data_IF_762593574113
#
_entry.id   IF_762593574113
#
_cell.length_a   1.000
_cell.length_b   1.000
_cell.length_c   1.000
_cell.angle_alpha   90.00
_cell.angle_beta   90.00
_cell.angle_gamma   90.00
#
_symmetry.space_group_name_H-M   'P 1'
#
loop_
_entity.id
_entity.type
_entity.pdbx_description
1 polymer ?
2 non-polymer ?
3 non-polymer ?
4 water ?
#
# COMPACT_ATOMS: atom_id res chain seq x y z
N UNK A 1 6.17 -2.02 -4.63
CA UNK A 1 7.27 -1.13 -5.06
C UNK A 1 8.65 -1.74 -4.83
N UNK A 2 8.77 -2.76 -3.99
CA UNK A 2 10.02 -3.39 -3.51
C UNK A 2 9.70 -4.74 -2.85
N UNK A 3 10.71 -5.50 -2.37
CA UNK A 3 10.53 -6.91 -2.00
C UNK A 3 9.59 -7.16 -0.79
N UNK A 4 9.44 -6.14 0.05
CA UNK A 4 8.47 -6.18 1.17
C UNK A 4 7.05 -6.19 0.64
N UNK A 5 6.78 -5.26 -0.28
CA UNK A 5 5.45 -5.17 -0.92
C UNK A 5 5.20 -6.43 -1.73
N UNK A 6 6.23 -6.98 -2.36
CA UNK A 6 6.12 -8.25 -3.11
C UNK A 6 5.60 -9.39 -2.22
N UNK A 7 6.23 -9.60 -1.08
CA UNK A 7 5.81 -10.70 -0.18
C UNK A 7 4.38 -10.41 0.30
N UNK A 8 4.10 -9.17 0.73
CA UNK A 8 2.75 -8.79 1.21
C UNK A 8 1.69 -9.10 0.14
N UNK A 9 1.95 -8.71 -1.12
CA UNK A 9 0.99 -8.93 -2.22
C UNK A 9 0.74 -10.44 -2.42
N UNK A 10 1.79 -11.21 -2.35
CA UNK A 10 1.65 -12.69 -2.55
C UNK A 10 0.73 -13.27 -1.47
N UNK A 11 0.82 -12.79 -0.25
CA UNK A 11 -0.07 -13.26 0.83
C UNK A 11 -1.47 -12.77 0.57
N UNK A 12 -1.66 -11.48 0.25
CA UNK A 12 -3.01 -10.95 0.05
C UNK A 12 -3.74 -11.65 -1.09
N UNK A 13 -3.04 -11.96 -2.19
CA UNK A 13 -3.71 -12.43 -3.44
C UNK A 13 -4.19 -13.87 -3.28
N UNK A 14 -3.65 -14.64 -2.33
CA UNK A 14 -4.03 -16.06 -2.22
C UNK A 14 -4.58 -16.39 -0.83
N UNK A 15 -4.21 -15.66 0.23
CA UNK A 15 -4.48 -16.09 1.63
C UNK A 15 -5.38 -15.10 2.36
N UNK A 16 -6.15 -14.25 1.70
CA UNK A 16 -7.15 -13.39 2.38
C UNK A 16 -8.54 -13.55 1.79
N UNK A 17 -9.52 -13.33 2.66
CA UNK A 17 -10.94 -13.21 2.26
C UNK A 17 -11.49 -11.96 2.94
N UNK A 18 -12.62 -11.47 2.49
CA UNK A 18 -13.30 -10.40 3.23
C UNK A 18 -14.31 -11.09 4.15
N UNK A 19 -14.15 -10.91 5.46
CA UNK A 19 -15.11 -11.47 6.44
C UNK A 19 -16.04 -10.38 6.93
N UNK A 20 -17.34 -10.69 7.04
CA UNK A 20 -18.34 -9.73 7.57
C UNK A 20 -19.06 -10.40 8.74
N UNK A 21 -19.00 -9.76 9.91
CA UNK A 21 -19.81 -10.15 11.08
C UNK A 21 -20.80 -9.00 11.33
N UNK A 22 -21.53 -9.10 12.43
CA UNK A 22 -22.44 -8.03 12.87
C UNK A 22 -21.68 -6.80 13.32
N UNK A 23 -20.36 -6.94 13.57
CA UNK A 23 -19.47 -5.86 14.06
C UNK A 23 -18.72 -5.19 12.90
N UNK A 24 -18.90 -5.63 11.65
CA UNK A 24 -18.27 -4.99 10.49
C UNK A 24 -17.62 -5.92 9.50
N UNK A 25 -16.92 -5.31 8.55
CA UNK A 25 -16.09 -5.99 7.53
C UNK A 25 -14.65 -6.02 8.02
N UNK A 26 -13.98 -7.17 7.91
CA UNK A 26 -12.58 -7.34 8.34
C UNK A 26 -11.78 -8.07 7.26
N UNK A 27 -10.54 -7.66 7.08
CA UNK A 27 -9.53 -8.50 6.41
C UNK A 27 -9.43 -9.78 7.25
N UNK A 28 -9.44 -10.93 6.59
CA UNK A 28 -9.30 -12.24 7.31
C UNK A 28 -8.21 -13.03 6.60
N UNK A 29 -7.21 -13.42 7.37
CA UNK A 29 -6.08 -14.26 6.89
C UNK A 29 -6.41 -15.75 6.99
N UNK A 30 -6.40 -16.43 5.83
CA UNK A 30 -6.47 -17.92 5.76
C UNK A 30 -5.09 -18.49 5.99
N UNK A 31 -4.93 -19.50 6.85
CA UNK A 31 -3.61 -20.01 7.27
C UNK A 31 -3.35 -21.39 6.66
N UNK A 32 -4.33 -22.31 6.69
CA UNK A 32 -4.18 -23.63 6.05
C UNK A 32 -5.56 -24.27 6.05
N UNK A 33 -5.78 -25.22 5.14
CA UNK A 33 -7.05 -26.00 5.08
C UNK A 33 -8.20 -24.96 5.10
N UNK A 34 -9.17 -25.06 6.03
CA UNK A 34 -10.31 -24.11 6.07
C UNK A 34 -10.17 -23.25 7.33
N UNK A 35 -8.96 -23.09 7.82
CA UNK A 35 -8.67 -22.40 9.12
C UNK A 35 -8.17 -20.99 8.78
N UNK A 36 -8.80 -20.00 9.41
CA UNK A 36 -8.41 -18.60 9.25
C UNK A 36 -8.31 -17.91 10.61
N UNK A 37 -7.88 -16.65 10.62
CA UNK A 37 -7.86 -15.84 11.86
C UNK A 37 -8.53 -14.49 11.65
N UNK A 38 -8.97 -13.89 12.75
CA UNK A 38 -9.68 -12.58 12.72
C UNK A 38 -9.52 -12.00 14.10
N UNK A 39 -9.53 -10.66 14.29
CA UNK A 39 -9.50 -10.17 15.67
C UNK A 39 -10.71 -10.63 16.46
N UNK A 40 -10.48 -10.90 17.76
CA UNK A 40 -11.58 -11.43 18.61
C UNK A 40 -12.73 -10.41 18.73
N UNK A 41 -12.46 -9.11 18.69
CA UNK A 41 -13.54 -8.11 18.73
C UNK A 41 -14.47 -8.17 17.51
N UNK A 42 -14.17 -8.95 16.45
CA UNK A 42 -15.15 -9.19 15.36
C UNK A 42 -16.36 -9.97 15.86
N UNK A 43 -16.29 -10.65 17.02
CA UNK A 43 -17.41 -11.39 17.63
C UNK A 43 -18.00 -12.41 16.65
N UNK A 44 -17.16 -13.34 16.19
CA UNK A 44 -17.61 -14.37 15.24
C UNK A 44 -18.71 -15.23 15.90
N UNK A 45 -19.78 -15.50 15.17
CA UNK A 45 -20.88 -16.35 15.64
C UNK A 45 -20.92 -17.66 14.90
N UNK A 46 -22.13 -18.22 14.75
CA UNK A 46 -22.35 -19.55 14.12
C UNK A 46 -22.34 -19.41 12.60
N UNK A 47 -22.58 -18.20 12.09
CA UNK A 47 -22.63 -17.88 10.63
C UNK A 47 -21.79 -16.61 10.43
N UNK A 48 -21.02 -16.59 9.35
CA UNK A 48 -20.20 -15.43 8.94
C UNK A 48 -20.35 -15.26 7.41
N UNK A 49 -20.19 -14.06 6.89
CA UNK A 49 -20.14 -13.86 5.42
C UNK A 49 -18.67 -13.82 4.99
N UNK A 50 -18.32 -14.61 3.97
CA UNK A 50 -16.94 -14.75 3.41
C UNK A 50 -17.07 -14.31 1.94
N UNK A 51 -16.53 -13.15 1.59
CA UNK A 51 -16.67 -12.64 0.19
C UNK A 51 -18.16 -12.59 -0.15
N UNK A 52 -18.98 -12.14 0.78
CA UNK A 52 -20.45 -11.90 0.65
C UNK A 52 -21.23 -13.19 0.45
N UNK A 53 -20.65 -14.34 0.80
CA UNK A 53 -21.36 -15.65 0.79
C UNK A 53 -21.58 -16.15 2.23
N UNK A 54 -22.83 -16.50 2.52
CA UNK A 54 -23.22 -17.05 3.84
C UNK A 54 -22.47 -18.35 4.10
N UNK A 55 -21.76 -18.43 5.23
CA UNK A 55 -20.83 -19.55 5.52
C UNK A 55 -21.02 -20.00 6.98
N UNK A 56 -21.23 -21.28 7.21
CA UNK A 56 -21.30 -21.82 8.56
C UNK A 56 -19.92 -21.82 9.17
N UNK A 57 -19.86 -21.49 10.44
CA UNK A 57 -18.62 -21.57 11.25
C UNK A 57 -18.58 -22.95 11.90
N UNK A 58 -17.59 -23.77 11.56
CA UNK A 58 -17.53 -25.14 12.12
C UNK A 58 -16.97 -25.08 13.52
N UNK A 59 -16.05 -24.16 13.81
CA UNK A 59 -15.45 -23.99 15.14
C UNK A 59 -14.87 -22.59 15.23
N UNK A 60 -14.84 -22.01 16.41
CA UNK A 60 -14.18 -20.70 16.62
C UNK A 60 -13.60 -20.70 18.03
N UNK A 61 -12.35 -20.31 18.17
CA UNK A 61 -11.73 -20.26 19.50
C UNK A 61 -10.98 -18.93 19.73
N UNK A 62 -11.43 -18.17 20.69
CA UNK A 62 -10.77 -16.93 21.13
C UNK A 62 -9.57 -17.31 21.95
N UNK A 63 -8.36 -17.07 21.48
CA UNK A 63 -7.12 -17.53 22.15
C UNK A 63 -6.82 -16.63 23.36
N UNK A 64 -6.30 -17.26 24.41
CA UNK A 64 -5.80 -16.57 25.62
C UNK A 64 -4.48 -17.22 25.98
N UNK A 65 -3.56 -16.50 26.61
CA UNK A 65 -2.32 -17.12 27.08
C UNK A 65 -2.56 -17.93 28.36
N UNK A 66 -1.47 -18.55 28.81
CA UNK A 66 -1.62 -19.53 29.92
C UNK A 66 -1.86 -18.82 31.24
N UNK A 67 -1.64 -17.51 31.32
CA UNK A 67 -2.11 -16.63 32.45
C UNK A 67 -3.60 -16.23 32.27
N UNK A 68 -4.33 -16.75 31.27
CA UNK A 68 -5.76 -16.48 31.02
C UNK A 68 -5.86 -14.99 30.70
N UNK A 69 -4.90 -14.47 29.91
CA UNK A 69 -4.94 -13.08 29.40
C UNK A 69 -5.33 -13.10 27.91
N UNK A 70 -6.22 -12.23 27.50
CA UNK A 70 -6.64 -12.09 26.09
C UNK A 70 -5.41 -11.99 25.15
N UNK A 71 -5.47 -12.69 24.00
CA UNK A 71 -4.49 -12.47 22.89
C UNK A 71 -5.12 -11.77 21.67
N UNK A 72 -6.44 -11.58 21.64
CA UNK A 72 -7.16 -10.84 20.57
C UNK A 72 -7.16 -11.58 19.25
N UNK A 73 -6.77 -12.87 19.23
CA UNK A 73 -6.83 -13.69 18.00
C UNK A 73 -7.98 -14.68 18.18
N UNK A 74 -8.89 -14.74 17.22
CA UNK A 74 -9.86 -15.85 17.12
C UNK A 74 -9.48 -16.71 15.91
N UNK A 75 -9.32 -18.01 16.13
CA UNK A 75 -9.09 -19.00 15.05
C UNK A 75 -10.44 -19.51 14.65
N UNK A 76 -10.74 -19.48 13.36
CA UNK A 76 -12.08 -19.88 12.82
C UNK A 76 -11.91 -20.99 11.82
N UNK A 77 -12.66 -22.08 11.95
CA UNK A 77 -12.70 -23.08 10.86
C UNK A 77 -13.99 -22.86 10.08
N UNK A 78 -13.91 -22.64 8.79
CA UNK A 78 -15.05 -22.26 7.93
C UNK A 78 -15.60 -23.47 7.20
N UNK A 79 -16.90 -23.58 7.05
CA UNK A 79 -17.52 -24.62 6.18
C UNK A 79 -17.48 -24.16 4.73
N UNK A 80 -16.28 -24.07 4.20
CA UNK A 80 -15.97 -23.57 2.83
C UNK A 80 -15.63 -24.77 1.95
N UNK A 81 -15.89 -24.68 0.65
CA UNK A 81 -15.63 -25.78 -0.29
C UNK A 81 -14.22 -25.72 -0.87
N UNK A 82 -13.31 -24.93 -0.30
CA UNK A 82 -11.99 -24.74 -0.91
C UNK A 82 -11.00 -24.51 0.23
N UNK A 83 -9.81 -25.08 0.15
CA UNK A 83 -8.74 -24.87 1.14
C UNK A 83 -7.87 -23.65 0.77
N UNK A 84 -7.29 -23.06 1.80
CA UNK A 84 -6.24 -22.03 1.66
C UNK A 84 -4.93 -22.72 1.33
N UNK A 85 -4.10 -22.03 0.58
CA UNK A 85 -2.65 -22.36 0.52
C UNK A 85 -2.10 -22.43 1.94
N UNK A 86 -1.34 -23.45 2.24
CA UNK A 86 -0.74 -23.62 3.58
C UNK A 86 0.44 -22.66 3.72
N UNK A 87 0.30 -21.64 4.57
CA UNK A 87 1.38 -20.65 4.84
C UNK A 87 1.95 -20.79 6.25
N UNK A 88 1.75 -21.91 6.94
CA UNK A 88 2.25 -22.02 8.33
C UNK A 88 3.77 -21.91 8.39
N UNK A 89 4.48 -22.27 7.32
CA UNK A 89 5.97 -22.18 7.34
C UNK A 89 6.44 -20.73 7.33
N UNK A 90 5.55 -19.74 7.11
CA UNK A 90 5.91 -18.29 7.14
C UNK A 90 5.66 -17.69 8.53
N UNK A 91 5.20 -18.49 9.47
CA UNK A 91 4.86 -17.97 10.82
C UNK A 91 6.08 -18.08 11.71
N UNK A 92 6.39 -17.04 12.49
CA UNK A 92 7.48 -17.09 13.45
C UNK A 92 7.20 -18.10 14.56
N UNK A 93 8.28 -18.67 15.10
CA UNK A 93 8.14 -19.62 16.23
C UNK A 93 8.13 -18.89 17.56
N UNK A 94 8.78 -17.72 17.66
CA UNK A 94 8.94 -17.04 18.98
C UNK A 94 8.52 -15.57 18.88
N UNK A 95 8.28 -14.95 20.04
CA UNK A 95 8.02 -13.50 20.18
C UNK A 95 9.28 -12.76 19.74
N UNK A 96 9.16 -11.69 18.97
CA UNK A 96 10.34 -10.99 18.43
C UNK A 96 9.98 -9.57 18.05
N UNK A 97 11.02 -8.76 17.86
CA UNK A 97 10.95 -7.44 17.17
C UNK A 97 11.33 -7.63 15.70
N UNK A 98 10.94 -6.70 14.83
CA UNK A 98 11.13 -6.82 13.37
C UNK A 98 11.54 -5.50 12.77
N UNK A 99 12.27 -5.55 11.66
CA UNK A 99 12.45 -4.33 10.84
C UNK A 99 11.57 -4.39 9.58
N UNK A 100 11.15 -3.21 9.14
CA UNK A 100 10.66 -2.94 7.77
C UNK A 100 9.44 -3.82 7.48
N UNK A 101 8.37 -3.63 8.23
CA UNK A 101 7.11 -4.38 8.03
C UNK A 101 6.15 -3.61 7.13
N UNK A 102 5.20 -4.34 6.56
CA UNK A 102 4.08 -3.85 5.73
C UNK A 102 2.81 -4.35 6.38
N UNK A 103 1.85 -3.46 6.46
CA UNK A 103 0.45 -3.76 6.87
C UNK A 103 -0.43 -3.72 5.64
N UNK A 104 -1.14 -4.81 5.36
CA UNK A 104 -1.94 -4.95 4.11
C UNK A 104 -3.41 -5.23 4.46
N UNK A 105 -4.31 -4.52 3.79
CA UNK A 105 -5.76 -4.55 4.07
C UNK A 105 -6.48 -4.75 2.76
N UNK A 106 -7.54 -5.55 2.79
CA UNK A 106 -8.42 -5.72 1.62
C UNK A 106 -9.86 -5.80 2.12
N UNK A 107 -10.61 -4.70 1.95
CA UNK A 107 -12.07 -4.67 2.27
C UNK A 107 -12.73 -3.86 1.18
N UNK A 108 -14.08 -3.82 1.21
CA UNK A 108 -14.91 -2.93 0.34
C UNK A 108 -14.49 -1.45 0.51
N UNK A 109 -14.13 -1.03 1.73
CA UNK A 109 -13.72 0.37 2.05
C UNK A 109 -12.28 0.61 1.57
N UNK A 110 -11.38 -0.34 1.79
CA UNK A 110 -9.93 -0.19 1.49
C UNK A 110 -9.45 -1.39 0.68
N UNK A 111 -9.74 -1.47 -0.64
CA UNK A 111 -9.19 -2.53 -1.48
C UNK A 111 -7.73 -2.32 -1.85
N UNK A 112 -6.94 -3.41 -1.83
CA UNK A 112 -5.57 -3.37 -2.36
C UNK A 112 -4.78 -2.29 -1.65
N UNK A 113 -4.90 -2.21 -0.33
CA UNK A 113 -4.19 -1.22 0.48
C UNK A 113 -2.94 -1.84 1.10
N UNK A 114 -1.78 -1.16 0.96
CA UNK A 114 -0.50 -1.59 1.52
C UNK A 114 0.14 -0.39 2.21
N UNK A 115 0.63 -0.54 3.43
CA UNK A 115 1.24 0.57 4.25
C UNK A 115 2.59 0.13 4.75
N UNK A 116 3.71 0.80 4.40
CA UNK A 116 5.00 0.51 5.00
C UNK A 116 5.04 1.15 6.40
N UNK A 117 5.02 0.33 7.43
CA UNK A 117 4.92 0.83 8.84
C UNK A 117 6.28 0.95 9.49
N UNK A 118 7.34 0.38 8.94
CA UNK A 118 8.70 0.47 9.47
C UNK A 118 8.94 -0.52 10.56
N UNK A 119 9.66 -0.09 11.58
CA UNK A 119 10.10 -0.90 12.72
C UNK A 119 8.89 -1.38 13.55
N UNK A 120 8.92 -2.64 13.92
CA UNK A 120 7.89 -3.26 14.79
C UNK A 120 8.52 -3.68 16.13
N UNK A 121 8.00 -3.16 17.23
CA UNK A 121 8.47 -3.47 18.61
C UNK A 121 7.61 -4.59 19.21
N UNK A 122 8.27 -5.55 19.86
CA UNK A 122 7.59 -6.47 20.80
C UNK A 122 7.20 -5.65 22.01
N UNK A 123 5.99 -5.13 21.99
CA UNK A 123 5.47 -4.17 22.99
C UNK A 123 5.05 -4.95 24.24
N UNK A 124 4.39 -6.09 24.03
CA UNK A 124 3.93 -7.00 25.10
C UNK A 124 2.55 -6.66 25.60
N UNK A 125 2.47 -6.03 26.79
CA UNK A 125 1.17 -5.77 27.42
C UNK A 125 0.54 -4.49 26.85
N UNK A 126 -0.76 -4.54 26.55
CA UNK A 126 -1.55 -3.37 26.11
C UNK A 126 -2.94 -3.49 26.72
N UNK A 127 -3.42 -2.37 27.29
CA UNK A 127 -4.85 -2.21 27.64
C UNK A 127 -5.58 -1.80 26.39
N UNK A 128 -6.13 -2.78 25.68
CA UNK A 128 -6.72 -2.58 24.37
C UNK A 128 -8.21 -2.39 24.53
N UNK A 129 -8.68 -1.13 24.43
CA UNK A 129 -10.14 -0.89 24.61
C UNK A 129 -10.64 -1.34 25.99
N UNK A 130 -9.81 -1.21 27.01
CA UNK A 130 -10.17 -1.67 28.38
C UNK A 130 -9.81 -3.12 28.69
N UNK A 131 -9.39 -3.89 27.68
CA UNK A 131 -9.14 -5.34 27.88
C UNK A 131 -7.64 -5.60 27.97
N UNK A 132 -7.09 -6.07 29.12
CA UNK A 132 -5.67 -6.43 29.21
C UNK A 132 -5.32 -7.49 28.14
N UNK A 133 -4.34 -7.17 27.33
CA UNK A 133 -3.98 -8.01 26.14
C UNK A 133 -2.46 -8.25 26.16
N UNK A 134 -2.02 -9.47 25.80
CA UNK A 134 -0.59 -9.80 25.72
C UNK A 134 -0.14 -10.03 24.27
N UNK A 135 1.18 -10.15 24.08
CA UNK A 135 1.80 -10.48 22.76
C UNK A 135 1.49 -9.43 21.68
N UNK A 136 1.46 -8.17 22.07
CA UNK A 136 1.19 -7.05 21.14
C UNK A 136 2.48 -6.54 20.51
N UNK A 137 2.41 -6.41 19.19
CA UNK A 137 3.41 -5.71 18.35
C UNK A 137 2.96 -4.26 18.17
N UNK A 138 3.92 -3.34 18.13
CA UNK A 138 3.59 -1.90 17.91
C UNK A 138 4.40 -1.34 16.75
N UNK A 139 3.76 -0.48 15.98
CA UNK A 139 4.44 0.26 14.88
C UNK A 139 3.95 1.70 14.94
N UNK A 140 4.83 2.63 14.53
CA UNK A 140 4.58 4.08 14.68
C UNK A 140 3.94 4.53 13.39
N UNK A 141 2.71 4.11 13.13
CA UNK A 141 1.88 4.59 12.01
C UNK A 141 0.47 4.85 12.51
N UNK A 142 -0.13 6.01 12.12
CA UNK A 142 -1.49 6.41 12.52
C UNK A 142 -2.57 5.64 11.77
N UNK A 143 -2.70 4.37 12.14
CA UNK A 143 -3.71 3.46 11.57
C UNK A 143 -5.13 3.90 11.98
N UNK A 144 -6.13 3.53 11.19
CA UNK A 144 -7.53 4.03 11.33
C UNK A 144 -8.49 2.86 11.33
N UNK A 145 -9.72 3.14 11.78
CA UNK A 145 -10.90 2.26 11.62
C UNK A 145 -10.90 1.73 10.17
N UNK A 146 -11.22 0.45 10.01
CA UNK A 146 -11.19 -0.23 8.71
C UNK A 146 -9.95 -1.09 8.50
N UNK A 147 -8.91 -0.95 9.34
CA UNK A 147 -7.65 -1.69 9.12
C UNK A 147 -7.57 -2.95 9.99
N UNK A 148 -8.51 -3.15 10.91
CA UNK A 148 -8.45 -4.34 11.80
C UNK A 148 -8.56 -5.61 10.96
N UNK A 149 -7.71 -6.57 11.31
CA UNK A 149 -7.57 -7.83 10.60
C UNK A 149 -6.49 -7.72 9.53
N UNK A 150 -6.00 -6.50 9.28
CA UNK A 150 -4.93 -6.33 8.29
C UNK A 150 -3.77 -7.20 8.61
N UNK A 151 -3.05 -7.66 7.58
CA UNK A 151 -1.93 -8.60 7.77
C UNK A 151 -0.62 -7.84 7.91
N UNK A 152 0.15 -8.15 8.93
CA UNK A 152 1.51 -7.56 9.11
C UNK A 152 2.54 -8.59 8.65
N UNK A 153 3.42 -8.19 7.69
CA UNK A 153 4.42 -9.09 7.14
C UNK A 153 5.77 -8.38 7.18
N UNK A 154 6.82 -9.19 7.16
CA UNK A 154 8.14 -8.77 6.65
C UNK A 154 8.44 -9.63 5.42
N UNK A 155 9.59 -9.42 4.75
CA UNK A 155 10.03 -10.40 3.73
C UNK A 155 10.11 -11.78 4.38
N UNK A 156 9.32 -12.69 3.87
CA UNK A 156 9.37 -14.10 4.22
C UNK A 156 8.65 -14.40 5.51
N UNK A 157 8.13 -13.42 6.29
CA UNK A 157 7.33 -13.80 7.51
C UNK A 157 5.97 -13.07 7.64
N UNK A 158 4.98 -13.85 8.04
CA UNK A 158 3.63 -13.32 8.41
C UNK A 158 3.60 -13.24 9.93
N UNK A 159 3.66 -12.00 10.50
CA UNK A 159 4.00 -11.88 11.95
C UNK A 159 2.81 -11.48 12.82
N UNK A 160 1.70 -11.00 12.27
CA UNK A 160 0.59 -10.52 13.12
C UNK A 160 -0.62 -10.07 12.32
N UNK A 161 -1.70 -9.74 13.04
CA UNK A 161 -2.91 -9.13 12.45
C UNK A 161 -3.22 -7.88 13.28
N UNK A 162 -3.51 -6.78 12.58
CA UNK A 162 -3.84 -5.46 13.16
C UNK A 162 -5.09 -5.55 14.03
N UNK A 163 -5.01 -5.05 15.28
CA UNK A 163 -6.16 -5.13 16.22
C UNK A 163 -6.49 -3.76 16.84
N UNK A 164 -5.67 -2.72 16.66
CA UNK A 164 -6.06 -1.41 17.21
C UNK A 164 -5.08 -0.31 16.95
N UNK A 165 -5.38 0.87 17.48
CA UNK A 165 -4.43 2.00 17.38
C UNK A 165 -4.80 3.08 18.37
N UNK A 166 -3.92 4.06 18.57
CA UNK A 166 -4.21 5.19 19.51
C UNK A 166 -4.19 6.53 18.77
N UNK A 167 -4.30 6.53 17.44
CA UNK A 167 -4.15 7.74 16.61
C UNK A 167 -2.73 7.99 16.13
N UNK A 168 -1.68 7.64 16.88
CA UNK A 168 -0.25 7.81 16.49
C UNK A 168 0.45 6.45 16.26
N UNK A 169 0.09 5.45 17.07
CA UNK A 169 0.65 4.07 17.01
C UNK A 169 -0.45 3.09 16.57
N UNK A 170 -0.01 2.02 15.91
CA UNK A 170 -0.89 0.89 15.59
C UNK A 170 -0.39 -0.35 16.31
N UNK A 171 -1.29 -1.28 16.55
CA UNK A 171 -1.02 -2.48 17.36
C UNK A 171 -1.54 -3.74 16.64
N UNK A 172 -0.68 -4.76 16.64
CA UNK A 172 -1.07 -6.06 16.06
C UNK A 172 -0.94 -7.16 17.11
N UNK A 173 -1.78 -8.18 17.02
CA UNK A 173 -1.62 -9.43 17.80
C UNK A 173 -0.65 -10.34 17.07
N UNK A 174 0.33 -10.90 17.79
CA UNK A 174 1.28 -11.85 17.17
C UNK A 174 0.57 -13.05 16.59
N UNK A 175 1.10 -13.56 15.49
CA UNK A 175 0.85 -14.94 15.07
C UNK A 175 2.10 -15.77 15.35
N UNK A 176 1.90 -16.90 15.96
CA UNK A 176 2.95 -17.88 16.25
C UNK A 176 2.58 -19.21 15.61
N UNK A 177 3.62 -19.89 15.12
CA UNK A 177 3.46 -21.23 14.50
C UNK A 177 2.69 -22.19 15.42
N UNK A 178 2.96 -22.11 16.72
CA UNK A 178 2.34 -23.01 17.73
C UNK A 178 0.83 -22.89 17.82
N UNK A 179 0.22 -21.78 17.36
CA UNK A 179 -1.25 -21.65 17.35
C UNK A 179 -1.92 -22.60 16.33
N UNK A 180 -1.17 -23.14 15.35
CA UNK A 180 -1.78 -23.85 14.17
C UNK A 180 -1.17 -25.23 13.95
N UNK A 181 -0.63 -25.85 14.99
CA UNK A 181 -0.14 -27.26 14.92
C UNK A 181 -1.36 -28.18 14.86
N UNK A 182 -1.27 -29.27 14.08
CA UNK A 182 -2.39 -30.21 13.83
C UNK A 182 -1.83 -31.65 13.78
N UNK B 2 -12.15 6.40 0.93
CA UNK B 2 -13.51 7.00 0.65
C UNK B 2 -13.50 7.80 -0.65
N UNK B 3 -13.82 9.11 -0.62
CA UNK B 3 -13.58 9.98 -1.77
C UNK B 3 -12.11 9.91 -2.22
N UNK B 4 -11.17 9.82 -1.27
CA UNK B 4 -9.72 9.72 -1.53
C UNK B 4 -9.35 8.44 -2.27
N UNK B 5 -9.76 7.29 -1.74
CA UNK B 5 -9.54 5.96 -2.42
C UNK B 5 -10.27 5.88 -3.77
N UNK B 6 -11.53 6.36 -3.85
CA UNK B 6 -12.27 6.44 -5.13
C UNK B 6 -11.47 7.29 -6.14
N UNK B 7 -10.98 8.44 -5.69
CA UNK B 7 -10.23 9.36 -6.58
C UNK B 7 -8.95 8.66 -7.09
N UNK B 8 -8.22 8.05 -6.19
CA UNK B 8 -6.95 7.36 -6.57
C UNK B 8 -7.26 6.26 -7.60
N UNK B 9 -8.33 5.48 -7.38
CA UNK B 9 -8.75 4.40 -8.31
C UNK B 9 -9.15 4.97 -9.68
N UNK B 10 -9.89 6.08 -9.69
CA UNK B 10 -10.39 6.69 -10.95
C UNK B 10 -9.19 7.15 -11.82
N UNK B 11 -8.15 7.71 -11.19
CA UNK B 11 -6.92 8.15 -11.90
C UNK B 11 -6.06 6.93 -12.27
N UNK B 12 -6.01 5.92 -11.42
CA UNK B 12 -5.32 4.63 -11.78
C UNK B 12 -5.97 4.06 -13.05
N UNK B 13 -7.28 3.84 -12.99
CA UNK B 13 -8.01 3.08 -14.04
C UNK B 13 -7.88 3.73 -15.41
N UNK B 14 -8.05 5.05 -15.53
CA UNK B 14 -8.10 5.69 -16.85
C UNK B 14 -6.78 6.40 -17.23
N UNK B 15 -5.98 6.82 -16.26
CA UNK B 15 -4.83 7.71 -16.55
C UNK B 15 -3.46 7.09 -16.23
N UNK B 16 -3.35 5.83 -15.87
CA UNK B 16 -2.04 5.24 -15.48
C UNK B 16 -1.73 4.06 -16.40
N UNK B 17 -0.53 4.07 -17.01
CA UNK B 17 -0.03 2.97 -17.88
C UNK B 17 1.30 2.48 -17.36
N UNK B 18 1.72 1.30 -17.84
CA UNK B 18 3.06 0.75 -17.50
C UNK B 18 4.04 1.16 -18.59
N UNK B 19 5.05 1.95 -18.24
CA UNK B 19 6.08 2.41 -19.19
C UNK B 19 7.32 1.55 -18.95
N UNK B 20 7.99 1.09 -20.01
CA UNK B 20 9.25 0.33 -19.85
C UNK B 20 10.31 1.00 -20.73
N UNK B 21 11.35 1.46 -20.05
CA UNK B 21 12.57 2.04 -20.65
C UNK B 21 13.69 0.98 -20.57
N UNK B 22 14.89 1.37 -21.01
CA UNK B 22 16.12 0.55 -20.88
C UNK B 22 16.30 0.17 -19.42
N UNK B 23 15.79 0.97 -18.46
CA UNK B 23 16.02 0.77 -17.02
C UNK B 23 14.95 -0.13 -16.38
N UNK B 24 13.88 -0.42 -17.07
CA UNK B 24 12.80 -1.29 -16.60
C UNK B 24 11.47 -0.55 -16.50
N UNK B 25 10.59 -0.99 -15.58
CA UNK B 25 9.16 -0.55 -15.62
C UNK B 25 8.95 0.55 -14.58
N UNK B 26 8.13 1.50 -15.04
CA UNK B 26 7.75 2.69 -14.25
C UNK B 26 6.25 2.91 -14.41
N UNK B 27 5.62 3.28 -13.28
CA UNK B 27 4.24 3.81 -13.30
C UNK B 27 4.23 5.15 -14.06
N UNK B 28 3.46 5.25 -15.09
CA UNK B 28 3.43 6.48 -15.92
C UNK B 28 2.04 7.09 -15.81
N UNK B 29 1.97 8.41 -15.62
CA UNK B 29 0.71 9.17 -15.66
C UNK B 29 0.50 9.85 -17.00
N UNK B 30 -0.59 9.49 -17.68
CA UNK B 30 -1.05 10.26 -18.84
C UNK B 30 -1.91 11.44 -18.41
N UNK B 31 -1.63 12.61 -18.96
CA UNK B 31 -2.20 13.89 -18.46
C UNK B 31 -3.28 14.40 -19.43
N UNK B 32 -3.03 14.40 -20.71
CA UNK B 32 -4.01 14.84 -21.76
C UNK B 32 -3.46 14.45 -23.12
N UNK B 33 -4.32 14.37 -24.14
CA UNK B 33 -3.85 14.07 -25.52
C UNK B 33 -2.90 12.86 -25.50
N UNK B 34 -1.67 13.02 -26.02
CA UNK B 34 -0.66 11.91 -25.97
C UNK B 34 0.52 12.35 -25.08
N UNK B 35 0.22 13.17 -24.09
CA UNK B 35 1.24 13.74 -23.17
C UNK B 35 1.19 13.04 -21.84
N UNK B 36 2.34 12.52 -21.37
CA UNK B 36 2.47 11.75 -20.11
C UNK B 36 3.70 12.24 -19.37
N UNK B 37 3.81 11.85 -18.12
CA UNK B 37 4.99 12.15 -17.27
C UNK B 37 5.55 10.87 -16.67
N UNK B 38 6.85 10.94 -16.41
CA UNK B 38 7.65 9.82 -15.85
C UNK B 38 8.83 10.46 -15.14
N UNK B 39 9.42 9.84 -14.10
CA UNK B 39 10.62 10.40 -13.49
C UNK B 39 11.77 10.54 -14.48
N UNK B 40 12.58 11.59 -14.34
CA UNK B 40 13.73 11.80 -15.28
C UNK B 40 14.71 10.62 -15.19
N UNK B 41 14.86 10.00 -14.01
CA UNK B 41 15.80 8.86 -13.85
C UNK B 41 15.39 7.66 -14.66
N UNK B 42 14.18 7.61 -15.28
CA UNK B 42 13.78 6.49 -16.16
C UNK B 42 14.59 6.44 -17.47
N UNK B 43 15.26 7.56 -17.81
CA UNK B 43 16.16 7.65 -18.99
C UNK B 43 15.37 7.26 -20.25
N UNK B 44 14.32 8.02 -20.54
CA UNK B 44 13.49 7.83 -21.73
C UNK B 44 14.36 8.01 -22.98
N UNK B 45 14.19 7.09 -23.92
CA UNK B 45 14.90 7.16 -25.20
C UNK B 45 14.00 7.55 -26.33
N UNK B 46 14.36 7.07 -27.53
CA UNK B 46 13.58 7.33 -28.75
C UNK B 46 12.33 6.43 -28.77
N UNK B 47 12.45 5.27 -28.13
CA UNK B 47 11.38 4.23 -28.12
C UNK B 47 11.12 3.88 -26.65
N UNK B 48 9.85 3.62 -26.36
CA UNK B 48 9.40 3.17 -25.03
C UNK B 48 8.32 2.09 -25.23
N UNK B 49 8.15 1.23 -24.23
CA UNK B 49 7.01 0.28 -24.23
C UNK B 49 5.91 0.86 -23.32
N UNK B 50 4.70 0.88 -23.86
CA UNK B 50 3.49 1.35 -23.12
C UNK B 50 2.54 0.16 -23.03
N UNK B 51 2.34 -0.40 -21.85
CA UNK B 51 1.55 -1.65 -21.68
C UNK B 51 2.07 -2.74 -22.65
N UNK B 52 3.39 -2.82 -22.79
CA UNK B 52 4.14 -3.86 -23.56
C UNK B 52 4.04 -3.61 -25.06
N UNK B 53 3.53 -2.46 -25.49
CA UNK B 53 3.52 -2.05 -26.90
C UNK B 53 4.71 -1.11 -27.21
N UNK B 54 5.58 -1.50 -28.14
CA UNK B 54 6.65 -0.62 -28.68
C UNK B 54 6.03 0.67 -29.20
N UNK B 55 6.49 1.85 -28.69
CA UNK B 55 5.87 3.17 -28.96
C UNK B 55 6.96 4.21 -29.21
N UNK B 56 6.91 4.91 -30.33
CA UNK B 56 7.86 6.01 -30.58
C UNK B 56 7.58 7.13 -29.59
N UNK B 57 8.65 7.63 -28.98
CA UNK B 57 8.57 8.91 -28.21
C UNK B 57 8.87 10.10 -29.15
N UNK B 58 7.86 10.92 -29.42
CA UNK B 58 7.99 12.04 -30.38
C UNK B 58 8.80 13.17 -29.76
N UNK B 59 8.73 13.31 -28.43
CA UNK B 59 9.38 14.42 -27.71
C UNK B 59 9.54 14.01 -26.25
N UNK B 60 10.68 14.39 -25.67
CA UNK B 60 10.92 14.23 -24.22
C UNK B 60 11.57 15.50 -23.70
N UNK B 61 11.00 16.04 -22.63
CA UNK B 61 11.54 17.24 -21.97
C UNK B 61 11.85 16.92 -20.50
N UNK B 62 13.12 16.99 -20.13
CA UNK B 62 13.59 16.84 -18.73
C UNK B 62 13.39 18.20 -18.05
N UNK B 63 12.30 18.36 -17.31
CA UNK B 63 11.91 19.70 -16.85
C UNK B 63 12.91 20.30 -15.85
N UNK B 64 13.13 21.59 -16.02
CA UNK B 64 13.92 22.45 -15.09
C UNK B 64 13.11 23.73 -14.83
N UNK B 65 13.32 24.36 -13.69
CA UNK B 65 12.56 25.60 -13.37
C UNK B 65 13.37 26.81 -13.84
N UNK B 66 12.87 27.99 -13.53
CA UNK B 66 13.46 29.26 -14.04
C UNK B 66 14.75 29.61 -13.30
N UNK B 67 15.11 28.91 -12.21
CA UNK B 67 16.46 28.97 -11.60
C UNK B 67 17.43 28.01 -12.32
N UNK B 68 16.97 27.34 -13.38
CA UNK B 68 17.75 26.33 -14.12
C UNK B 68 18.13 25.20 -13.17
N UNK B 69 17.16 24.75 -12.36
CA UNK B 69 17.32 23.60 -11.44
C UNK B 69 16.41 22.44 -11.88
N UNK B 70 16.95 21.25 -11.81
CA UNK B 70 16.22 19.99 -12.08
C UNK B 70 14.92 19.95 -11.27
N UNK B 71 13.86 19.42 -11.92
CA UNK B 71 12.56 19.09 -11.24
C UNK B 71 12.31 17.57 -11.22
N UNK B 72 13.11 16.78 -11.95
CA UNK B 72 13.04 15.31 -11.95
C UNK B 72 11.75 14.79 -12.62
N UNK B 73 11.03 15.63 -13.35
CA UNK B 73 9.86 15.20 -14.18
C UNK B 73 10.32 15.26 -15.61
N UNK B 74 10.04 14.21 -16.38
CA UNK B 74 10.18 14.24 -17.84
C UNK B 74 8.79 14.15 -18.47
N UNK B 75 8.46 15.17 -19.28
CA UNK B 75 7.20 15.19 -20.07
C UNK B 75 7.46 14.49 -21.39
N UNK B 76 6.63 13.53 -21.76
CA UNK B 76 6.79 12.83 -23.05
C UNK B 76 5.55 13.07 -23.92
N UNK B 77 5.75 13.10 -25.24
CA UNK B 77 4.69 13.06 -26.27
C UNK B 77 4.81 11.73 -27.00
N UNK B 78 3.78 10.89 -26.94
CA UNK B 78 3.83 9.48 -27.42
C UNK B 78 3.15 9.40 -28.80
N UNK B 79 3.73 8.61 -29.72
CA UNK B 79 3.10 8.28 -31.03
C UNK B 79 2.15 7.09 -30.84
N UNK B 80 0.93 7.34 -30.34
CA UNK B 80 -0.12 6.29 -30.15
C UNK B 80 -1.50 6.87 -30.42
N UNK B 81 -2.40 6.01 -30.88
CA UNK B 81 -3.75 6.43 -31.33
C UNK B 81 -4.58 6.90 -30.13
N UNK B 82 -4.51 6.16 -29.03
CA UNK B 82 -5.32 6.42 -27.82
C UNK B 82 -4.94 7.78 -27.23
N UNK B 83 -5.96 8.55 -26.87
CA UNK B 83 -5.78 9.85 -26.16
C UNK B 83 -6.06 9.64 -24.68
N UNK B 84 -5.28 10.25 -23.79
CA UNK B 84 -5.53 10.19 -22.34
C UNK B 84 -6.70 11.11 -21.97
N UNK B 85 -7.53 10.65 -21.05
CA UNK B 85 -8.59 11.48 -20.40
C UNK B 85 -7.94 12.73 -19.80
N UNK B 86 -8.38 13.95 -20.21
CA UNK B 86 -7.78 15.21 -19.69
C UNK B 86 -8.00 15.30 -18.17
N UNK B 87 -6.92 15.47 -17.39
CA UNK B 87 -6.93 15.66 -15.92
C UNK B 87 -6.18 16.92 -15.52
N UNK B 88 -5.97 17.82 -16.48
CA UNK B 88 -5.22 19.07 -16.15
C UNK B 88 -5.96 19.87 -15.11
N UNK B 89 -7.30 19.77 -15.06
CA UNK B 89 -8.09 20.52 -14.06
C UNK B 89 -7.89 19.98 -12.64
N UNK B 90 -7.22 18.82 -12.44
CA UNK B 90 -6.93 18.28 -11.10
C UNK B 90 -5.49 18.58 -10.64
N UNK B 91 -4.75 19.33 -11.44
CA UNK B 91 -3.34 19.68 -11.07
C UNK B 91 -3.34 20.95 -10.23
N UNK B 92 -2.61 20.98 -9.12
CA UNK B 92 -2.46 22.20 -8.33
C UNK B 92 -1.84 23.34 -9.13
N UNK B 93 -2.32 24.56 -8.85
CA UNK B 93 -1.78 25.77 -9.50
C UNK B 93 -0.50 26.22 -8.80
N UNK B 94 -0.40 25.96 -7.50
CA UNK B 94 0.72 26.44 -6.65
C UNK B 94 1.32 25.28 -5.84
N UNK B 95 2.52 25.52 -5.30
CA UNK B 95 3.20 24.65 -4.32
C UNK B 95 2.35 24.65 -3.05
N UNK B 96 2.23 23.50 -2.38
CA UNK B 96 1.39 23.37 -1.17
C UNK B 96 1.77 22.14 -0.35
N UNK B 97 1.32 22.10 0.91
CA UNK B 97 1.32 20.92 1.83
C UNK B 97 -0.05 20.26 1.68
N UNK B 98 -0.14 18.97 1.98
CA UNK B 98 -1.40 18.18 1.83
C UNK B 98 -1.56 17.20 2.99
N UNK B 99 -2.82 16.76 3.18
CA UNK B 99 -3.13 15.66 4.13
C UNK B 99 -3.76 14.48 3.39
N UNK B 100 -3.59 13.30 3.95
CA UNK B 100 -4.44 12.15 3.56
C UNK B 100 -4.10 11.74 2.12
N UNK B 101 -2.83 11.75 1.73
CA UNK B 101 -2.47 11.42 0.33
C UNK B 101 -2.34 9.90 0.12
N UNK B 102 -2.53 9.47 -1.11
CA UNK B 102 -2.39 8.06 -1.56
C UNK B 102 -1.36 8.03 -2.68
N UNK B 103 -0.45 7.07 -2.60
CA UNK B 103 0.53 6.76 -3.65
C UNK B 103 0.05 5.49 -4.36
N UNK B 104 -0.17 5.57 -5.67
CA UNK B 104 -0.78 4.48 -6.48
C UNK B 104 0.23 3.95 -7.53
N UNK B 105 0.62 2.68 -7.34
CA UNK B 105 1.68 1.98 -8.11
C UNK B 105 1.05 1.06 -9.13
N UNK B 106 1.55 1.05 -10.34
CA UNK B 106 1.02 0.15 -11.37
C UNK B 106 2.13 -0.34 -12.27
N UNK B 107 2.59 -1.59 -12.06
CA UNK B 107 3.59 -2.24 -12.97
C UNK B 107 3.17 -3.68 -13.19
N UNK B 108 3.93 -4.40 -13.99
CA UNK B 108 3.61 -5.85 -14.22
C UNK B 108 3.76 -6.60 -12.90
N UNK B 109 4.70 -6.23 -12.07
CA UNK B 109 4.96 -6.88 -10.75
C UNK B 109 3.96 -6.45 -9.69
N UNK B 110 3.51 -5.19 -9.73
CA UNK B 110 2.66 -4.51 -8.70
C UNK B 110 1.45 -3.90 -9.40
N UNK B 111 0.48 -4.70 -9.86
CA UNK B 111 -0.64 -4.15 -10.58
C UNK B 111 -1.63 -3.50 -9.59
N UNK B 112 -2.19 -2.37 -9.91
CA UNK B 112 -3.23 -1.83 -8.97
C UNK B 112 -2.87 -1.93 -7.46
N UNK B 113 -1.77 -1.34 -6.94
CA UNK B 113 -1.37 -1.24 -5.50
C UNK B 113 -1.57 0.20 -4.96
N UNK B 114 -2.24 0.39 -3.83
CA UNK B 114 -2.54 1.71 -3.22
C UNK B 114 -1.87 1.82 -1.86
N UNK B 115 -1.01 2.83 -1.71
CA UNK B 115 -0.19 3.05 -0.49
C UNK B 115 -0.57 4.36 0.16
N UNK B 116 -1.39 4.37 1.22
CA UNK B 116 -1.73 5.57 1.98
C UNK B 116 -0.41 6.04 2.59
N UNK B 117 -0.03 7.26 2.29
CA UNK B 117 1.23 7.82 2.82
C UNK B 117 0.93 8.87 3.89
N UNK B 118 -0.26 9.48 3.84
CA UNK B 118 -0.75 10.42 4.87
C UNK B 118 -0.26 11.82 4.59
N UNK B 119 0.40 12.42 5.57
CA UNK B 119 0.78 13.85 5.52
C UNK B 119 1.93 14.06 4.52
N UNK B 120 1.71 15.00 3.64
CA UNK B 120 2.71 15.40 2.59
C UNK B 120 3.16 16.84 2.88
N UNK B 121 4.47 17.00 3.03
CA UNK B 121 5.08 18.36 3.20
C UNK B 121 5.70 18.88 1.90
N UNK B 122 5.53 20.16 1.62
CA UNK B 122 6.36 20.98 0.72
C UNK B 122 7.78 21.03 1.28
N UNK B 123 8.63 20.10 0.88
CA UNK B 123 10.00 19.90 1.42
C UNK B 123 10.94 20.86 0.68
N UNK B 124 10.72 21.06 -0.63
CA UNK B 124 11.45 22.00 -1.49
C UNK B 124 12.73 21.42 -2.06
N UNK B 125 13.89 21.82 -1.55
CA UNK B 125 15.19 21.46 -2.12
C UNK B 125 15.61 20.09 -1.62
N UNK B 126 16.11 19.25 -2.52
CA UNK B 126 16.68 17.92 -2.23
C UNK B 126 17.87 17.70 -3.16
N UNK B 127 18.98 17.23 -2.60
CA UNK B 127 20.09 16.68 -3.42
C UNK B 127 19.76 15.23 -3.73
N UNK B 128 19.24 14.98 -4.92
CA UNK B 128 18.73 13.64 -5.32
C UNK B 128 19.76 12.92 -6.21
N UNK B 129 20.46 11.92 -5.65
CA UNK B 129 21.51 11.20 -6.40
C UNK B 129 22.63 12.12 -6.86
N UNK B 130 22.90 13.19 -6.11
CA UNK B 130 23.96 14.14 -6.46
C UNK B 130 23.47 15.29 -7.32
N UNK B 131 22.19 15.30 -7.73
CA UNK B 131 21.61 16.42 -8.51
C UNK B 131 20.71 17.31 -7.65
N UNK B 132 21.00 18.62 -7.56
CA UNK B 132 20.15 19.59 -6.89
C UNK B 132 18.77 19.58 -7.57
N UNK B 133 17.73 19.45 -6.76
CA UNK B 133 16.32 19.28 -7.24
C UNK B 133 15.39 20.18 -6.44
N UNK B 134 14.42 20.79 -7.14
CA UNK B 134 13.42 21.65 -6.49
C UNK B 134 12.05 20.97 -6.47
N UNK B 135 11.15 21.62 -5.74
CA UNK B 135 9.69 21.30 -5.68
C UNK B 135 9.46 19.84 -5.28
N UNK B 136 10.19 19.37 -4.30
CA UNK B 136 10.02 18.02 -3.74
C UNK B 136 8.96 18.06 -2.65
N UNK B 137 8.02 17.12 -2.78
CA UNK B 137 7.06 16.74 -1.70
C UNK B 137 7.62 15.61 -0.88
N UNK B 138 7.41 15.58 0.44
CA UNK B 138 7.99 14.51 1.27
C UNK B 138 6.88 13.88 2.13
N UNK B 139 6.97 12.57 2.28
CA UNK B 139 6.07 11.77 3.17
C UNK B 139 6.90 10.72 3.88
N UNK B 140 6.43 10.24 5.06
CA UNK B 140 7.07 9.10 5.71
C UNK B 140 7.01 7.91 4.76
N UNK B 141 8.06 7.12 4.68
CA UNK B 141 8.16 5.95 3.77
C UNK B 141 9.29 5.06 4.27
N UNK B 142 9.11 4.38 5.42
CA UNK B 142 10.19 3.70 6.14
C UNK B 142 10.46 2.32 5.54
N UNK B 143 10.91 2.34 4.29
CA UNK B 143 11.20 1.15 3.46
C UNK B 143 12.16 1.64 2.37
N UNK B 144 13.00 0.75 1.87
CA UNK B 144 13.80 1.04 0.65
C UNK B 144 12.99 0.43 -0.50
N UNK B 145 12.30 1.27 -1.28
CA UNK B 145 11.54 0.87 -2.49
C UNK B 145 12.47 0.93 -3.72
N UNK B 146 12.12 0.22 -4.79
CA UNK B 146 12.78 0.37 -6.10
C UNK B 146 12.37 1.63 -6.85
N UNK B 147 12.68 1.63 -8.13
CA UNK B 147 12.63 2.82 -9.01
C UNK B 147 11.22 3.11 -9.54
N UNK B 148 10.28 2.18 -9.46
CA UNK B 148 9.14 2.17 -10.39
C UNK B 148 8.20 3.39 -10.12
N UNK B 149 8.24 3.92 -8.92
CA UNK B 149 7.42 5.12 -8.57
C UNK B 149 5.92 4.91 -8.65
N UNK B 150 5.16 6.01 -8.79
CA UNK B 150 3.72 5.96 -8.60
C UNK B 150 3.11 7.34 -8.53
N UNK B 151 1.80 7.42 -8.58
CA UNK B 151 1.10 8.71 -8.69
C UNK B 151 0.64 9.09 -7.29
N UNK B 152 0.84 10.33 -6.89
CA UNK B 152 0.39 10.80 -5.55
C UNK B 152 -0.86 11.68 -5.72
N UNK B 153 -1.95 11.28 -5.04
CA UNK B 153 -3.24 12.01 -5.09
C UNK B 153 -3.73 12.35 -3.70
N UNK B 154 -4.56 13.37 -3.65
CA UNK B 154 -5.41 13.68 -2.47
C UNK B 154 -6.85 13.58 -2.95
N UNK B 155 -7.82 13.83 -2.08
CA UNK B 155 -9.18 14.04 -2.63
C UNK B 155 -9.14 15.25 -3.55
N UNK B 156 -9.45 15.05 -4.80
CA UNK B 156 -9.66 16.10 -5.79
C UNK B 156 -8.44 16.59 -6.50
N UNK B 157 -7.21 16.12 -6.16
CA UNK B 157 -5.99 16.64 -6.82
C UNK B 157 -4.99 15.53 -7.13
N UNK B 158 -4.36 15.72 -8.28
CA UNK B 158 -3.17 14.90 -8.67
C UNK B 158 -1.92 15.74 -8.36
N UNK B 159 -1.17 15.40 -7.33
CA UNK B 159 -0.21 16.39 -6.74
C UNK B 159 1.23 16.08 -7.13
N UNK B 160 1.58 14.86 -7.53
CA UNK B 160 3.00 14.56 -7.81
C UNK B 160 3.22 13.13 -8.22
N UNK B 161 4.45 12.84 -8.61
CA UNK B 161 4.87 11.46 -8.94
C UNK B 161 6.09 11.13 -8.10
N UNK B 162 6.15 9.91 -7.58
CA UNK B 162 7.23 9.43 -6.69
C UNK B 162 8.56 9.34 -7.45
N UNK B 163 9.59 9.97 -6.93
CA UNK B 163 10.91 10.02 -7.61
C UNK B 163 12.02 9.38 -6.77
N UNK B 164 11.88 9.14 -5.48
CA UNK B 164 12.99 8.60 -4.68
C UNK B 164 12.67 8.46 -3.20
N UNK B 165 13.71 8.19 -2.40
CA UNK B 165 13.54 8.01 -0.95
C UNK B 165 14.85 7.64 -0.28
N UNK B 166 14.92 7.78 1.04
CA UNK B 166 16.20 7.65 1.81
C UNK B 166 16.05 6.58 2.90
N UNK B 167 15.04 5.69 2.78
CA UNK B 167 14.77 4.55 3.68
C UNK B 167 13.84 4.89 4.84
N UNK B 168 13.66 6.17 5.12
CA UNK B 168 12.79 6.75 6.17
C UNK B 168 11.72 7.61 5.51
N UNK B 169 12.13 8.37 4.49
CA UNK B 169 11.23 9.35 3.83
C UNK B 169 11.11 8.97 2.37
N UNK B 170 9.97 9.27 1.78
CA UNK B 170 9.69 9.20 0.34
C UNK B 170 9.52 10.59 -0.27
N UNK B 171 9.94 10.69 -1.53
CA UNK B 171 9.99 12.03 -2.21
C UNK B 171 9.25 11.94 -3.52
N UNK B 172 8.43 12.94 -3.80
CA UNK B 172 7.69 13.07 -5.05
C UNK B 172 8.01 14.41 -5.69
N UNK B 173 8.07 14.47 -6.99
CA UNK B 173 8.16 15.73 -7.77
C UNK B 173 6.77 16.32 -7.89
N UNK B 174 6.58 17.61 -7.59
CA UNK B 174 5.28 18.26 -7.74
C UNK B 174 4.82 18.25 -9.18
N UNK B 175 3.50 18.08 -9.42
CA UNK B 175 2.91 18.38 -10.71
C UNK B 175 2.14 19.71 -10.55
N UNK B 176 2.39 20.66 -11.47
CA UNK B 176 1.72 21.98 -11.46
C UNK B 176 0.99 22.15 -12.78
N UNK B 177 -0.14 22.88 -12.72
CA UNK B 177 -0.98 23.12 -13.90
C UNK B 177 -0.18 23.81 -15.00
N UNK B 178 0.72 24.71 -14.57
CA UNK B 178 1.51 25.50 -15.56
C UNK B 178 2.47 24.66 -16.38
N UNK B 179 2.76 23.41 -15.98
CA UNK B 179 3.69 22.60 -16.81
C UNK B 179 3.08 22.13 -18.15
N UNK B 180 1.74 22.21 -18.24
CA UNK B 180 0.96 21.59 -19.33
C UNK B 180 0.03 22.60 -20.02
N UNK B 181 0.13 23.88 -19.70
CA UNK B 181 -0.62 24.94 -20.41
C UNK B 181 0.04 25.24 -21.77
X LIG C 1 -15.43 -3.81 22.75
X LIG C 1 -14.12 -4.30 22.87
X LIG C 1 -13.09 -3.55 23.44
X LIG C 1 -11.82 -4.11 23.54
X LIG C 1 -11.55 -5.39 23.08
X LIG C 1 -12.59 -6.12 22.52
X LIG C 1 -10.18 -5.99 23.22
X LIG C 1 -18.00 -2.48 22.47
X LIG C 1 -17.82 -3.97 22.61
X LIG C 1 -16.54 -4.36 23.29
X LIG C 1 -16.50 -5.15 24.23
X LIG C 1 -13.86 -5.59 22.40
X LIG C 1 -14.93 -6.36 21.99
X LIG D 1 3.42 19.92 -22.27
X LIG D 1 3.92 19.39 -23.62
X LIG D 1 1.67 20.10 -22.46
X LIG D 1 3.83 21.66 -22.23
#
# INVERSE_FOLDING_TARGET
>A
MGPGFDFAQAIMKKNTVIARTEKGEFTMLGVYDRVAVIPTHASVGEIIYINDVETRVLDACALRDLTDTNLEITIVKLDRNQKFRDIRHFLPRCEDDYNDAVLSVHTSKFPNMYIPVGQVTNYGFLNLGGTPTHRILMYNFPTRAGQCGGVVTTTGKVIGIHVGGNGAQGFAAMLLHSYFTD
>B
MGPGFDFAQAIMKKNTVIARTEKGEFTMLGVYDRVAVIPTHASVGEIIYINDVETRVLDACALRDLTDTNLEITIVKLDRNQKFRDIRHFLPRCEDDYNDAVLSVHTSKFPNMYIPVGQVTNYGFLNLGGTPTHRILMYNFPTRAGQCGGVVTTTGKVIGIHVGGNGAQGFAAMLLHSYFTD
>C hetero
1 GVV N1 C4 C5 C6 C7 C8 C10 C1 C2 C3 O1 C9 O2
>D hetero
1 DMS S O C1 C2
#
